data_IF_142318786837
#
_entry.id   IF_142318786837
#
_cell.length_a   1.000
_cell.length_b   1.000
_cell.length_c   1.000
_cell.angle_alpha   90.00
_cell.angle_beta   90.00
_cell.angle_gamma   90.00
#
_symmetry.space_group_name_H-M   'P 1'
#
loop_
_entity.id
_entity.type
_entity.pdbx_description
1 polymer ?
#
# COMPACT_ATOMS: atom_id res chain seq x y z
N UNK A 1 -18.58 -24.66 1.96
CA UNK A 1 -18.16 -23.25 0.82
C UNK A 1 -17.59 -22.39 1.31
N UNK A 2 -16.24 -22.81 2.14
CA UNK A 2 -15.01 -21.81 2.88
C UNK A 2 -13.69 -21.90 2.81
N UNK A 3 -13.04 -21.19 1.74
CA UNK A 3 -11.93 -21.78 1.20
C UNK A 3 -11.18 -20.27 0.86
N UNK A 4 -11.49 -19.40 0.51
CA UNK A 4 -10.34 -18.06 -0.02
C UNK A 4 -10.04 -17.22 0.84
N UNK A 5 -10.32 -16.97 2.29
CA UNK A 5 -10.26 -16.07 2.58
C UNK A 5 -8.88 -16.43 3.63
N UNK A 6 -8.46 -17.60 3.69
CA UNK A 6 -8.00 -18.05 4.70
C UNK A 6 -6.36 -18.10 4.18
N UNK A 7 -6.25 -18.37 2.16
CA UNK A 7 -5.22 -17.99 1.30
C UNK A 7 -4.83 -16.38 1.34
N UNK A 8 -5.46 -15.52 2.07
CA UNK A 8 -5.61 -14.29 1.36
C UNK A 8 -4.45 -13.73 2.84
N UNK A 9 -4.27 -14.43 3.82
CA UNK A 9 -3.54 -13.84 5.29
C UNK A 9 -2.42 -14.39 4.56
N UNK A 10 -1.99 -15.45 4.23
CA UNK A 10 -0.37 -15.85 3.87
C UNK A 10 -0.03 -15.18 2.74
N UNK A 11 -0.70 -15.02 1.76
CA UNK A 11 0.09 -14.25 0.60
C UNK A 11 -0.27 -12.95 0.74
N UNK A 12 -0.52 -11.94 1.72
CA UNK A 12 -0.19 -10.66 1.74
C UNK A 12 0.77 -10.67 2.89
N UNK A 13 0.62 -11.46 3.88
CA UNK A 13 1.89 -11.34 4.56
C UNK A 13 3.52 -11.92 3.80
N UNK A 14 3.22 -12.85 2.70
CA UNK A 14 3.93 -13.41 1.87
C UNK A 14 4.56 -11.88 1.61
N UNK A 15 3.87 -11.48 0.30
CA UNK A 15 4.20 -10.23 -0.04
C UNK A 15 4.67 -9.16 0.39
N UNK A 16 4.06 -8.63 1.50
CA UNK A 16 5.31 -7.69 2.50
C UNK A 16 6.41 -8.32 3.03
N UNK A 17 6.41 -9.57 3.41
CA UNK A 17 7.95 -9.68 3.74
C UNK A 17 8.71 -9.64 2.67
N UNK A 18 8.45 -9.86 1.35
CA UNK A 18 9.12 -10.10 0.14
C UNK A 18 9.48 -8.53 -0.51
N UNK A 19 8.60 -7.47 0.02
CA UNK A 19 8.83 -6.34 -0.71
C UNK A 19 9.80 -5.18 0.42
N UNK A 20 9.93 -5.95 1.45
CA UNK A 20 10.77 -5.68 2.99
C UNK A 20 12.00 -6.70 2.71
N UNK A 21 12.65 -7.76 2.39
CA UNK A 21 13.51 -8.09 2.39
C UNK A 21 14.41 -8.32 0.82
N UNK A 22 13.61 -7.54 -0.49
CA UNK A 22 14.01 -6.73 -1.45
C UNK A 22 14.52 -5.63 -1.15
N UNK A 23 13.94 -4.56 -0.45
CA UNK A 23 14.38 -3.62 0.01
C UNK A 23 16.01 -3.06 1.00
N UNK A 24 15.74 -4.10 1.56
CA UNK A 24 16.94 -4.79 2.09
C UNK A 24 18.37 -5.49 1.89
N UNK A 25 17.62 -5.48 0.55
CA UNK A 25 18.79 -6.75 -0.17
C UNK A 25 19.64 -7.81 0.08
N UNK A 26 18.81 -8.63 1.04
CA UNK A 26 18.93 -9.68 1.64
C UNK A 26 18.05 -10.81 0.74
N UNK A 27 19.46 -11.75 0.37
CA UNK A 27 18.85 -12.91 -0.57
C UNK A 27 17.05 -13.50 -0.48
N UNK A 28 16.47 -13.43 -1.13
CA UNK A 28 14.76 -13.79 -1.02
C UNK A 28 14.83 -15.56 -2.11
N UNK A 29 13.78 -15.98 -1.57
CA UNK A 29 13.25 -16.82 -1.90
C UNK A 29 12.63 -18.00 -0.86
N UNK A 30 11.19 -18.50 -1.71
CA UNK A 30 10.65 -19.59 -1.17
C UNK A 30 11.48 -20.78 -1.72
N UNK A 31 12.59 -20.84 -2.45
CA UNK A 31 12.81 -21.42 -3.77
C UNK A 31 14.46 -21.48 -2.91
N UNK A 32 15.06 -21.32 -2.06
CA UNK A 32 16.12 -21.27 -1.30
C UNK A 32 16.09 -21.61 0.03
N UNK A 33 17.36 -23.00 0.39
CA UNK A 33 17.18 -23.79 1.67
C UNK A 33 16.44 -23.32 2.83
N UNK A 34 15.66 -24.38 3.79
CA UNK A 34 15.34 -24.10 4.82
C UNK A 34 16.46 -23.54 5.92
N UNK A 35 17.58 -23.56 5.83
CA UNK A 35 18.63 -23.08 6.71
C UNK A 35 19.08 -21.94 6.72
N UNK A 36 18.60 -21.04 4.85
CA UNK A 36 19.73 -19.96 5.02
C UNK A 36 18.80 -18.45 4.83
N UNK A 37 17.09 -18.57 4.75
CA UNK A 37 16.03 -17.80 4.79
C UNK A 37 15.41 -17.44 5.93
N UNK A 38 16.42 -17.52 7.00
CA UNK A 38 15.89 -16.67 8.60
C UNK A 38 15.75 -15.56 7.94
N UNK A 39 16.04 -14.76 7.75
CA UNK A 39 15.06 -13.10 7.48
C UNK A 39 13.89 -12.83 7.14
N UNK A 40 13.45 -13.53 5.86
CA UNK A 40 12.28 -13.97 5.67
C UNK A 40 10.99 -14.33 6.77
N UNK A 41 11.58 -16.01 7.23
CA UNK A 41 10.53 -16.07 8.11
C UNK A 41 10.73 -14.70 9.47
N UNK A 42 11.77 -14.32 9.46
CA UNK A 42 12.21 -13.81 11.06
C UNK A 42 10.88 -12.15 10.73
N UNK A 43 10.89 -11.93 9.47
CA UNK A 43 9.93 -10.62 9.32
C UNK A 43 8.26 -11.13 9.07
N UNK A 44 8.17 -12.12 8.76
CA UNK A 44 7.40 -12.96 8.80
C UNK A 44 6.23 -13.09 10.28
N UNK A 45 7.41 -13.70 11.28
CA UNK A 45 7.01 -14.00 12.50
C UNK A 45 7.09 -12.36 13.38
N UNK A 46 7.63 -11.89 13.35
CA UNK A 46 8.04 -10.29 13.56
C UNK A 46 6.66 -9.74 12.82
N UNK A 47 6.11 -9.62 12.05
CA UNK A 47 4.67 -9.09 11.49
C UNK A 47 3.51 -9.92 12.20
N UNK A 48 3.50 -10.84 11.98
CA UNK A 48 2.46 -11.98 12.78
C UNK A 48 2.48 -11.67 14.19
N UNK A 49 3.86 -11.57 15.32
CA UNK A 49 3.83 -10.56 16.75
C UNK A 49 3.10 -9.63 16.72
N UNK A 50 3.41 -8.70 15.97
CA UNK A 50 3.27 -7.09 16.13
C UNK A 50 1.73 -7.06 15.82
N UNK A 51 1.47 -7.89 14.63
CA UNK A 51 -0.50 -7.79 14.30
C UNK A 51 -0.83 -8.29 15.66
N UNK A 52 -0.58 -9.27 15.98
CA UNK A 52 -1.12 -10.09 16.95
C UNK A 52 -1.08 -8.70 18.79
N UNK A 53 -0.31 -8.37 18.97
CA UNK A 53 0.02 -7.62 20.00
C UNK A 53 -0.85 -6.16 19.80
N UNK A 54 -0.86 -6.07 18.40
CA UNK A 54 -1.56 -4.56 18.34
C UNK A 54 -2.66 -4.11 19.62
N UNK A 55 -3.90 -5.12 19.03
CA UNK A 55 -4.97 -5.20 19.29
C UNK A 55 -5.05 -5.11 20.84
N UNK A 56 -4.22 -5.68 21.74
CA UNK A 56 -3.52 -5.73 23.23
C UNK A 56 -3.30 -4.32 23.80
N UNK A 57 -2.88 -3.40 22.90
CA UNK A 57 -1.88 -1.89 23.32
C UNK A 57 -3.25 -1.24 23.32
N UNK A 58 -4.55 -1.06 23.85
CA UNK A 58 -5.53 -0.53 24.33
C UNK A 58 -5.60 0.85 22.83
N UNK A 59 -5.31 0.72 22.02
CA UNK A 59 -5.25 1.57 20.55
C UNK A 59 -6.79 0.79 20.19
N UNK A 60 -7.94 1.61 19.62
CA UNK A 60 -8.91 1.10 19.31
C UNK A 60 -8.49 0.97 17.71
N UNK A 61 -8.59 -0.09 17.78
CA UNK A 61 -8.46 -0.93 16.16
C UNK A 61 -8.65 -0.65 14.86
N UNK A 62 -10.45 0.14 15.20
CA UNK A 62 -10.97 1.32 13.91
C UNK A 62 -9.99 2.52 13.57
N UNK A 63 -9.27 3.19 14.74
CA UNK A 63 -8.35 4.14 14.20
C UNK A 63 -6.97 3.56 13.63
N UNK A 64 -6.85 2.45 13.56
CA UNK A 64 -5.43 2.28 13.21
C UNK A 64 -5.88 1.81 12.21
N UNK A 65 -6.94 0.84 11.86
CA UNK A 65 -7.71 0.88 10.13
C UNK A 65 -8.17 2.30 9.33
N UNK A 66 -8.15 3.16 10.53
CA UNK A 66 -8.73 4.44 9.31
C UNK A 66 -6.97 4.80 9.06
N UNK A 67 -6.04 5.10 9.97
CA UNK A 67 -4.50 5.61 9.51
C UNK A 67 -4.22 5.10 8.21
N UNK A 68 -4.02 3.34 8.61
CA UNK A 68 -3.54 2.33 7.79
C UNK A 68 -4.84 3.04 6.25
N UNK A 69 -6.01 3.52 6.46
CA UNK A 69 -6.69 3.40 5.09
C UNK A 69 -6.07 4.53 4.36
N UNK A 70 -6.06 5.67 5.13
CA UNK A 70 -5.68 7.10 4.91
C UNK A 70 -4.16 6.85 4.47
N UNK A 71 -3.18 6.45 4.66
CA UNK A 71 -1.49 6.01 4.73
C UNK A 71 -1.67 5.05 2.62
N UNK A 72 -2.37 3.98 2.54
CA UNK A 72 -2.74 3.38 1.26
C UNK A 72 -3.83 4.13 0.27
N UNK A 73 -4.53 4.91 0.85
CA UNK A 73 -5.12 5.81 -0.44
C UNK A 73 -4.29 7.36 -0.82
N UNK A 74 -3.49 7.34 0.41
CA UNK A 74 -2.38 8.49 -0.33
C UNK A 74 -1.19 7.42 -1.25
N UNK A 75 -0.51 6.60 -0.55
CA UNK A 75 -0.01 6.02 -1.43
C UNK A 75 -0.12 5.18 -2.71
N UNK A 76 -1.46 4.86 -3.09
CA UNK A 76 -2.00 4.58 -4.52
C UNK A 76 -1.80 5.07 -5.34
N UNK A 77 -1.89 6.82 -5.67
CA UNK A 77 -1.30 7.13 -6.70
C UNK A 77 0.27 7.71 -6.66
N UNK A 78 1.03 7.48 -5.96
CA UNK A 78 2.52 7.48 -6.14
C UNK A 78 2.89 5.78 -6.55
N UNK A 79 2.57 4.84 -6.29
CA UNK A 79 2.89 3.60 -6.55
C UNK A 79 2.36 3.24 -8.08
N UNK A 80 1.33 4.07 -8.33
CA UNK A 80 0.81 3.84 -9.64
C UNK A 80 1.54 4.32 -10.77
N UNK A 81 2.27 6.29 -10.26
CA UNK A 81 2.96 6.81 -10.77
C UNK A 81 4.31 6.21 -11.35
N UNK A 82 5.06 5.42 -10.43
CA UNK A 82 6.14 4.63 -10.30
C UNK A 82 6.08 3.67 -10.92
N UNK A 83 4.90 2.77 -10.59
CA UNK A 83 4.34 1.38 -12.08
C UNK A 83 4.44 2.04 -13.75
N UNK A 84 3.51 2.98 -13.62
CA UNK A 84 3.37 3.80 -15.45
C UNK A 84 4.75 4.31 -15.71
N UNK A 85 5.47 5.03 -15.04
CA UNK A 85 7.04 5.35 -15.12
C UNK A 85 7.85 4.24 -15.54
N UNK A 86 8.24 2.99 -14.65
CA UNK A 86 8.85 1.79 -15.16
C UNK A 86 8.42 1.04 -16.63
N UNK A 87 6.83 0.66 -16.38
CA UNK A 87 6.12 0.72 -17.54
C UNK A 87 6.41 0.70 -18.59
N UNK A 88 6.31 2.15 -19.06
CA UNK A 88 6.48 3.27 -20.00
C UNK A 88 8.20 2.94 -20.48
N UNK A 89 8.39 2.54 -19.49
CA UNK A 89 10.39 2.76 -20.15
C UNK A 89 10.77 1.17 -20.28
N UNK A 90 11.16 0.94 -21.44
CA UNK A 90 11.84 0.26 -22.69
C UNK A 90 13.12 -0.55 -21.62
N UNK A 91 13.63 0.55 -21.09
CA UNK A 91 14.69 -0.25 -20.38
C UNK A 91 14.31 -1.11 -19.18
N UNK A 92 13.38 -1.07 -18.65
CA UNK A 92 12.81 -2.26 -17.21
C UNK A 92 12.06 -2.90 -18.29
N UNK A 93 11.23 -2.63 -18.70
CA UNK A 93 9.93 -3.73 -19.39
C UNK A 93 10.67 -4.77 -20.48
N UNK A 94 11.61 -3.92 -21.52
CA UNK A 94 12.11 -4.48 -22.53
C UNK A 94 11.39 -4.63 -24.27
N UNK A 95 10.71 -5.64 -24.79
CA UNK A 95 10.30 -5.36 -25.74
C UNK A 95 8.57 -5.63 -25.96
N UNK A 96 8.53 -5.51 -24.18
CA UNK A 96 7.09 -5.87 -24.24
C UNK A 96 6.56 -4.67 -23.29
N UNK A 97 6.46 -3.26 -23.65
CA UNK A 97 6.10 -2.36 -23.55
C UNK A 97 4.55 -2.17 -23.04
N UNK A 98 3.74 -1.20 -22.60
CA UNK A 98 2.21 -1.06 -22.16
C UNK A 98 1.83 -0.07 -23.59
N UNK A 99 1.07 -0.94 -24.17
CA UNK A 99 0.42 -0.17 -25.54
C UNK A 99 0.04 1.06 -25.40
N UNK A 100 -0.03 2.09 -26.47
CA UNK A 100 -0.84 3.39 -26.42
C UNK A 100 -2.18 3.78 -25.66
N UNK A 101 -2.95 2.51 -25.38
CA UNK A 101 -3.84 3.08 -25.04
C UNK A 101 -4.02 2.50 -23.51
N UNK A 102 -3.22 1.46 -23.04
CA UNK A 102 -3.39 1.54 -21.42
C UNK A 102 -2.38 2.72 -21.14
N UNK A 103 -1.23 2.96 -21.68
CA UNK A 103 -0.63 4.41 -21.40
C UNK A 103 -1.37 5.30 -21.18
N UNK A 104 -2.75 5.68 -21.82
CA UNK A 104 -3.41 6.58 -21.78
C UNK A 104 -4.90 6.44 -20.85
N UNK A 105 -5.22 5.65 -20.24
CA UNK A 105 -5.92 5.40 -19.65
C UNK A 105 -5.08 4.89 -17.86
N UNK A 106 -3.81 4.69 -17.97
CA UNK A 106 -3.06 4.44 -16.68
C UNK A 106 -2.84 5.94 -16.19
N UNK A 107 -2.25 7.21 -17.13
CA UNK A 107 -2.34 8.36 -17.13
C UNK A 107 -3.62 8.96 -16.49
N UNK A 108 -4.70 8.51 -17.34
CA UNK A 108 -5.88 8.99 -16.97
C UNK A 108 -6.23 8.97 -15.28
N UNK A 109 -5.94 7.84 -14.71
CA UNK A 109 -6.53 7.09 -13.89
C UNK A 109 -5.78 7.89 -12.51
N UNK A 110 -4.36 8.05 -13.23
CA UNK A 110 -3.30 8.65 -12.48
C UNK A 110 -3.66 10.18 -11.99
N UNK A 111 -3.72 10.97 -13.08
CA UNK A 111 -4.42 12.18 -13.05
C UNK A 111 -5.44 12.20 -12.28
N UNK A 112 -6.81 11.97 -12.25
CA UNK A 112 -7.69 11.54 -11.54
C UNK A 112 -7.82 11.68 -9.91
N UNK A 113 -6.62 10.27 -9.81
CA UNK A 113 -6.30 9.88 -8.43
C UNK A 113 -5.31 11.03 -7.63
N UNK A 114 -4.44 11.94 -8.14
CA UNK A 114 -4.43 12.82 -7.63
C UNK A 114 -4.49 13.81 -7.85
N UNK A 115 -5.95 14.26 -8.93
CA UNK A 115 -6.83 15.22 -8.19
C UNK A 115 -7.93 15.02 -7.35
N UNK A 116 -8.06 13.67 -7.29
CA UNK A 116 -9.25 13.66 -6.05
C UNK A 116 -8.16 13.83 -4.12
N UNK A 117 -6.67 13.50 -4.58
CA UNK A 117 -6.08 13.85 -3.34
C UNK A 117 -5.88 14.89 -3.07
N UNK A 118 -5.61 16.25 -3.64
CA UNK A 118 -5.52 17.09 -4.11
C UNK A 118 -6.87 17.73 -3.27
N UNK A 119 -7.92 17.79 -4.24
CA UNK A 119 -9.60 17.86 -4.11
C UNK A 119 -9.75 17.55 -2.65
N UNK A 120 -8.88 16.28 -1.78
CA UNK A 120 -9.37 15.80 -0.45
C UNK A 120 -8.26 17.10 0.55
N UNK A 121 -7.14 17.28 0.38
CA UNK A 121 -6.14 18.38 0.99
C UNK A 121 -6.94 19.44 0.45
N UNK A 122 -7.33 20.23 -0.22
CA UNK A 122 -8.18 21.36 -0.59
C UNK A 122 -9.17 21.52 0.49
N UNK A 123 -10.23 20.42 0.51
CA UNK A 123 -11.08 21.06 1.08
C UNK A 123 -10.70 20.44 2.94
N UNK A 124 -9.75 19.80 3.44
CA UNK A 124 -9.71 19.52 4.79
C UNK A 124 -8.81 20.88 4.89
N UNK A 125 -8.21 21.77 3.74
CA UNK A 125 -7.40 23.16 4.22
C UNK A 125 -8.49 23.96 4.30
N UNK A 126 -9.59 23.93 3.47
CA UNK A 126 -10.73 25.48 3.53
C UNK A 126 -11.62 24.79 4.64
N UNK A 127 -11.56 23.83 5.13
CA UNK A 127 -12.37 23.87 6.63
C UNK A 127 -11.47 24.37 8.11
N UNK A 128 -10.58 24.94 7.68
CA UNK A 128 -10.12 25.68 8.93
C UNK A 128 -10.79 26.97 8.91
N UNK A 129 -11.52 27.54 7.91
CA UNK A 129 -12.22 28.80 7.84
C UNK A 129 -13.79 28.20 7.87
N UNK A 130 -14.45 27.46 8.88
CA UNK A 130 -15.71 27.13 9.39
C UNK A 130 -15.65 28.20 10.69
N UNK A 131 -16.48 29.37 10.40
CA UNK A 131 -16.87 29.84 11.80
C UNK A 131 -17.66 28.95 12.88
N UNK A 132 -17.46 28.75 13.91
CA UNK A 132 -18.54 28.20 14.91
C UNK A 132 -18.71 29.05 15.60
N UNK A 133 -20.36 29.70 15.30
CA UNK A 133 -20.75 30.82 15.91
C UNK A 133 -22.20 30.34 15.38
N UNK A 134 -23.24 30.73 16.29
CA UNK A 134 -24.71 30.64 15.87
C UNK A 134 -25.31 29.22 15.63
N UNK A 135 -25.60 28.32 17.03
CA UNK A 135 -26.86 27.91 17.25
C UNK A 135 -26.69 28.48 18.06
N UNK A 136 -27.08 29.20 19.12
CA UNK A 136 -28.06 29.47 20.04
C UNK A 136 -28.90 30.52 19.50
N UNK A 137 -30.44 30.11 19.63
CA UNK A 137 -31.73 30.87 18.82
C UNK A 137 -32.87 30.29 18.62
#
# INVERSE_FOLDING_TARGET
>A
MARPIFLAVPVLAGASAYAVSEMFGWREGLDEDWRRARPFYGVVALATIVGLVIPFTGVRSIDALFFTSILNGVAAPFLLLVIMLAARNEKVMGRQTIGPVLTTLGWIVTVAMFAALIGLALTSLGSSTVPHGTLMG
#
